data_IF_947196025223
#
_entry.id   IF_947196025223
#
_cell.length_a   1.000
_cell.length_b   1.000
_cell.length_c   1.000
_cell.angle_alpha   90.00
_cell.angle_beta   90.00
_cell.angle_gamma   90.00
#
_symmetry.space_group_name_H-M   'P 1'
#
loop_
_entity.id
_entity.type
_entity.pdbx_description
1 polymer ?
#
# COMPACT_ATOMS: atom_id res chain seq x y z
N UNK A 1 -5.56 6.12 32.17
CA UNK A 1 -5.72 4.65 31.50
C UNK A 1 -6.52 4.81 30.37
N UNK A 2 -8.12 5.36 30.13
CA UNK A 2 -8.90 5.67 29.24
C UNK A 2 -8.06 5.95 27.49
N UNK A 3 -7.34 7.12 28.20
CA UNK A 3 -6.57 7.71 26.59
C UNK A 3 -5.78 7.14 26.08
N UNK A 4 -5.35 5.84 27.06
CA UNK A 4 -3.84 4.79 26.17
C UNK A 4 -4.51 3.77 25.38
N UNK A 5 -6.01 3.20 26.11
CA UNK A 5 -6.87 2.54 25.49
C UNK A 5 -7.45 3.26 24.22
N UNK A 6 -7.65 4.40 24.15
CA UNK A 6 -8.63 5.09 22.97
C UNK A 6 -7.50 5.39 21.81
N UNK A 7 -5.93 5.53 22.40
CA UNK A 7 -4.95 5.69 21.35
C UNK A 7 -4.51 4.27 20.61
N UNK A 8 -4.34 3.17 21.72
CA UNK A 8 -4.31 1.87 21.16
C UNK A 8 -5.28 1.27 20.34
N UNK A 9 -6.80 1.68 20.55
CA UNK A 9 -7.73 1.04 19.60
C UNK A 9 -7.98 1.54 18.04
N UNK A 10 -7.69 3.21 18.23
CA UNK A 10 -7.46 3.89 17.60
C UNK A 10 -6.34 4.04 16.21
N UNK A 11 -5.23 3.54 17.14
CA UNK A 11 -3.98 2.93 15.83
C UNK A 11 -3.94 1.46 15.63
N UNK A 12 -4.85 0.18 16.50
CA UNK A 12 -5.04 -0.56 15.40
C UNK A 12 -6.41 -0.71 14.31
N UNK A 13 -7.40 0.30 14.84
CA UNK A 13 -8.53 0.31 13.95
C UNK A 13 -7.34 1.52 12.18
N UNK A 14 -6.66 2.27 12.61
CA UNK A 14 -6.19 3.10 11.07
C UNK A 14 -5.51 1.57 10.63
N UNK A 15 -4.12 0.58 11.82
CA UNK A 15 -3.39 -0.10 11.06
C UNK A 15 -4.44 -0.86 10.01
N UNK A 16 -5.75 -1.77 10.63
CA UNK A 16 -6.59 -2.74 10.31
C UNK A 16 -6.71 -2.51 8.81
N UNK A 17 -7.40 -0.68 8.22
CA UNK A 17 -7.46 -0.40 7.15
C UNK A 17 -6.69 -0.10 6.00
N UNK A 18 -5.64 0.37 6.96
CA UNK A 18 -4.36 0.53 5.84
C UNK A 18 -4.24 -0.67 5.44
N UNK A 19 -3.86 -2.01 6.38
CA UNK A 19 -3.68 -3.51 5.93
C UNK A 19 -4.37 -4.52 4.92
N UNK A 20 -5.75 -4.12 5.08
CA UNK A 20 -6.86 -4.82 4.77
C UNK A 20 -6.77 -4.53 3.20
N UNK A 21 -6.59 -3.61 2.70
CA UNK A 21 -6.45 -3.22 1.13
C UNK A 21 -5.46 -3.86 0.45
N UNK A 22 -3.83 -3.86 0.75
CA UNK A 22 -3.20 -4.52 0.11
C UNK A 22 -3.70 -6.02 0.43
N UNK A 23 -4.11 -6.79 1.42
CA UNK A 23 -4.25 -8.10 1.65
C UNK A 23 -5.58 -8.85 0.25
N UNK A 24 -6.58 -7.71 0.21
CA UNK A 24 -7.33 -7.75 -0.16
C UNK A 24 -7.19 -7.97 -1.60
N UNK A 25 -6.25 -7.07 -2.69
CA UNK A 25 -5.42 -7.38 -3.73
C UNK A 25 -4.43 -8.27 -3.80
N UNK A 26 -3.26 -8.68 -3.13
CA UNK A 26 -2.81 -10.03 -2.65
C UNK A 26 -3.47 -11.15 -2.58
N UNK A 27 -4.80 -11.53 -2.06
CA UNK A 27 -4.67 -12.71 -2.17
C UNK A 27 -6.40 -12.25 -2.95
N UNK A 28 -7.00 -11.81 -3.39
CA UNK A 28 -8.54 -11.97 -3.77
C UNK A 28 -7.83 -11.42 -5.21
N UNK A 29 -6.75 -11.03 -5.76
CA UNK A 29 -6.24 -10.06 -6.78
C UNK A 29 -6.91 -9.05 -7.18
N UNK A 30 -7.13 -8.08 -8.44
CA UNK A 30 -7.79 -7.01 -8.74
C UNK A 30 -8.82 -6.79 -8.54
N UNK A 31 -9.62 -7.54 -9.23
CA UNK A 31 -11.02 -7.68 -8.90
C UNK A 31 -11.49 -7.63 -7.85
N UNK A 32 -11.01 -8.68 -6.89
CA UNK A 32 -11.53 -8.52 -5.44
C UNK A 32 -11.00 -6.98 -4.68
N UNK A 33 -9.79 -6.51 -4.84
CA UNK A 33 -9.52 -5.31 -4.28
C UNK A 33 -10.07 -3.92 -4.61
N UNK A 34 -10.28 -4.34 -6.16
CA UNK A 34 -11.77 -3.01 -6.61
C UNK A 34 -12.85 -3.04 -5.91
N UNK A 35 -13.72 -4.34 -6.06
CA UNK A 35 -14.87 -4.60 -5.08
C UNK A 35 -14.55 -4.32 -3.57
N UNK A 36 -13.45 -4.37 -3.18
CA UNK A 36 -13.46 -4.23 -1.26
C UNK A 36 -13.51 -2.38 -0.93
N UNK A 37 -12.75 -1.94 -2.27
CA UNK A 37 -12.19 -0.68 -1.80
C UNK A 37 -13.68 0.44 -2.35
N UNK A 38 -14.21 -0.41 -3.08
CA UNK A 38 -15.85 0.29 -3.57
C UNK A 38 -16.67 -0.24 -2.09
N UNK A 39 -16.38 -0.91 -1.83
CA UNK A 39 -17.38 -1.41 -0.64
C UNK A 39 -17.17 -0.51 0.48
N UNK A 40 -15.84 -0.44 0.77
CA UNK A 40 -15.69 0.72 1.83
C UNK A 40 -15.70 1.86 1.38
N UNK A 41 -15.70 2.47 0.44
CA UNK A 41 -15.82 3.62 0.19
C UNK A 41 -17.48 4.03 0.22
N UNK A 42 -18.29 3.19 -0.32
CA UNK A 42 -20.09 3.74 0.07
C UNK A 42 -20.28 3.33 0.74
N UNK A 43 -19.76 2.26 2.21
CA UNK A 43 -20.17 2.44 3.62
C UNK A 43 -19.90 3.56 4.24
N UNK A 44 -18.36 4.47 3.82
CA UNK A 44 -18.08 5.50 4.22
C UNK A 44 -19.10 6.74 4.15
N UNK A 45 -19.19 6.56 2.67
CA UNK A 45 -19.91 7.85 2.22
C UNK A 45 -21.69 7.74 2.96
N UNK A 46 -22.09 6.49 3.10
CA UNK A 46 -23.32 6.27 3.96
C UNK A 46 -23.07 6.99 5.36
N UNK A 47 -21.99 6.41 5.78
CA UNK A 47 -22.18 6.83 7.24
C UNK A 47 -21.72 8.13 7.76
N UNK A 48 -21.12 8.85 6.30
CA UNK A 48 -21.06 10.92 6.45
C UNK A 48 -22.03 11.18 5.71
N UNK A 49 -23.10 10.57 5.55
CA UNK A 49 -24.10 11.26 5.19
C UNK A 49 -25.16 10.85 6.50
N UNK A 50 -25.55 10.19 6.97
CA UNK A 50 -26.00 9.63 7.74
C UNK A 50 -25.38 10.69 9.34
N UNK A 51 -24.17 10.90 9.49
CA UNK A 51 -23.39 11.87 10.38
C UNK A 51 -24.08 13.41 9.77
N UNK A 52 -23.75 13.74 8.70
CA UNK A 52 -24.62 14.97 8.40
C UNK A 52 -25.78 15.35 8.48
N UNK A 53 -26.75 14.38 8.29
CA UNK A 53 -28.08 15.01 8.55
C UNK A 53 -28.48 14.73 10.26
N UNK A 54 -27.17 13.80 11.12
CA UNK A 54 -27.53 14.17 12.52
C UNK A 54 -27.21 15.46 13.39
N UNK A 55 -28.31 15.81 13.74
CA UNK A 55 -27.96 17.46 14.48
C UNK A 55 -27.26 17.52 15.53
N UNK A 56 -26.36 18.58 15.88
CA UNK A 56 -24.88 18.69 17.05
C UNK A 56 -25.78 18.31 18.59
N UNK A 57 -26.83 18.77 19.05
CA UNK A 57 -27.16 18.83 20.54
C UNK A 57 -27.69 17.22 20.84
N UNK A 58 -27.65 16.22 19.97
CA UNK A 58 -28.66 14.94 20.21
C UNK A 58 -27.95 14.02 20.83
N UNK A 59 -28.10 13.02 21.69
CA UNK A 59 -28.07 11.93 22.23
C UNK A 59 -26.79 10.79 21.13
N UNK A 60 -28.00 10.92 20.00
CA UNK A 60 -28.12 10.59 19.03
C UNK A 60 -26.47 10.07 18.46
N UNK A 61 -25.56 11.65 18.31
CA UNK A 61 -24.50 12.05 17.65
C UNK A 61 -23.09 10.94 18.46
N UNK A 62 -23.37 10.46 20.05
CA UNK A 62 -22.74 9.88 20.66
C UNK A 62 -22.99 8.41 20.65
N UNK A 63 -24.19 8.16 20.55
CA UNK A 63 -24.58 6.67 19.56
C UNK A 63 -24.00 6.81 18.72
N UNK A 64 -24.17 7.60 17.49
CA UNK A 64 -23.98 7.12 16.10
C UNK A 64 -22.44 6.75 16.22
N UNK A 65 -21.36 7.76 17.29
CA UNK A 65 -19.58 7.66 17.39
C UNK A 65 -19.41 6.37 17.95
N UNK A 66 -20.45 5.59 19.15
CA UNK A 66 -19.89 4.63 19.42
C UNK A 66 -20.49 3.48 18.79
N UNK A 67 -21.36 3.88 17.82
CA UNK A 67 -21.84 2.70 17.16
C UNK A 67 -20.86 2.51 15.63
N UNK A 68 -20.11 3.71 15.40
CA UNK A 68 -18.49 3.97 14.03
C UNK A 68 -17.82 3.41 14.45
N UNK A 69 -17.68 2.96 16.31
CA UNK A 69 -16.51 2.66 16.98
C UNK A 69 -16.56 1.10 16.48
N UNK A 70 -18.03 0.53 16.84
CA UNK A 70 -17.96 -1.15 17.02
C UNK A 70 -18.81 -1.52 15.96
N UNK A 71 -19.79 -0.65 14.95
CA UNK A 71 -19.30 -1.42 13.30
C UNK A 71 -18.34 -1.65 12.85
N UNK A 72 -17.25 -0.32 12.48
CA UNK A 72 -16.21 -0.76 11.95
C UNK A 72 -15.10 -1.83 12.19
N UNK A 73 -15.17 -2.64 13.59
CA UNK A 73 -14.57 -3.56 14.10
C UNK A 73 -14.92 -4.77 13.77
N UNK A 74 -15.86 -4.52 12.86
CA UNK A 74 -17.16 -6.18 12.31
C UNK A 74 -17.01 -5.72 11.10
N UNK A 75 -17.43 -4.48 10.70
CA UNK A 75 -17.55 -4.41 8.97
C UNK A 75 -16.37 -5.05 8.06
N UNK A 76 -15.01 -3.73 8.60
CA UNK A 76 -13.86 -4.22 7.43
C UNK A 76 -13.92 -5.88 7.84
N UNK A 77 -13.34 -6.60 8.54
CA UNK A 77 -13.40 -7.98 8.80
C UNK A 77 -14.86 -8.74 7.45
N UNK A 78 -15.43 -8.23 8.02
CA UNK A 78 -17.23 -9.24 6.86
C UNK A 78 -16.87 -8.61 5.51
N UNK A 79 -16.67 -7.86 4.79
CA UNK A 79 -16.07 -6.80 3.87
C UNK A 79 -15.11 -7.90 3.00
N UNK A 80 -14.15 -7.70 3.82
CA UNK A 80 -12.61 -8.26 2.97
C UNK A 80 -13.24 -10.36 3.35
N UNK A 81 -13.68 -11.07 3.51
CA UNK A 81 -14.06 -12.46 3.60
C UNK A 81 -15.52 -12.64 2.66
N UNK A 82 -16.14 -11.19 2.52
CA UNK A 82 -17.18 -11.25 1.13
C UNK A 82 -16.46 -10.81 0.12
N UNK A 83 -15.73 -10.11 0.00
CA UNK A 83 -14.71 -9.70 -1.55
C UNK A 83 -14.00 -11.14 -1.90
N UNK A 84 -13.00 -11.15 -0.72
CA UNK A 84 -12.54 -12.63 -1.40
C UNK A 84 -13.36 -14.01 -1.71
N UNK A 85 -14.22 -14.36 -0.91
CA UNK A 85 -15.52 -15.63 -1.10
C UNK A 85 -16.30 -15.27 -2.26
N UNK A 86 -16.51 -13.96 -3.22
CA UNK A 86 -17.27 -13.93 -4.18
C UNK A 86 -16.17 -13.68 -5.55
N UNK A 87 -14.67 -12.74 -5.07
CA UNK A 87 -14.16 -12.54 -6.19
C UNK A 87 -13.07 -13.73 -6.21
N UNK A 88 -12.09 -14.27 -5.43
CA UNK A 88 -11.11 -14.74 -5.43
C UNK A 88 -11.49 -16.31 -5.82
N UNK A 89 -12.15 -16.64 -4.81
CA UNK A 89 -13.31 -18.33 -5.68
C UNK A 89 -13.29 -18.27 -7.32
N UNK A 90 -14.10 -16.96 -7.95
CA UNK A 90 -13.70 -16.54 -9.17
C UNK A 90 -12.84 -16.38 -10.35
N UNK A 91 -11.80 -16.00 -9.67
CA UNK A 91 -10.21 -15.41 -10.25
C UNK A 91 -9.84 -16.20 -11.37
N UNK A 92 -10.17 -17.18 -11.59
CA UNK A 92 -9.63 -18.47 -12.21
C UNK A 92 -9.71 -18.43 -13.73
N UNK A 93 -10.27 -17.48 -14.43
CA UNK A 93 -10.12 -17.31 -16.17
C UNK A 93 -10.42 -16.32 -17.04
N UNK A 94 -10.96 -15.43 -16.71
CA UNK A 94 -11.37 -13.97 -17.95
C UNK A 94 -11.18 -12.69 -17.01
N UNK A 95 -11.23 -11.44 -18.43
CA UNK A 95 -10.84 -9.94 -18.19
C UNK A 95 -12.75 -10.08 -17.73
N UNK A 96 -12.19 -8.97 -17.21
CA UNK A 96 -14.22 -8.50 -16.86
C UNK A 96 -14.52 -8.14 -18.21
N UNK A 97 -13.45 -7.89 -18.72
CA UNK A 97 -14.28 -7.31 -20.70
C UNK A 97 -14.87 -8.91 -21.64
N UNK A 98 -14.00 -9.81 -21.14
CA UNK A 98 -14.19 -11.51 -21.49
C UNK A 98 -15.68 -11.84 -20.39
N UNK A 99 -16.28 -11.42 -19.53
CA UNK A 99 -16.97 -11.89 -18.35
C UNK A 99 -17.83 -10.74 -19.08
N UNK A 100 -17.79 -9.22 -18.84
CA UNK A 100 -19.52 -8.94 -20.04
C UNK A 100 -19.69 -9.27 -21.02
N UNK A 101 -18.87 -10.02 -22.03
CA UNK A 101 -18.80 -10.50 -22.90
C UNK A 101 -19.86 -11.75 -22.93
N UNK A 102 -19.23 -12.19 -22.40
CA UNK A 102 -19.53 -13.80 -22.41
C UNK A 102 -20.91 -13.84 -22.01
N UNK A 103 -21.31 -12.85 -20.69
CA UNK A 103 -22.05 -12.48 -19.76
C UNK A 103 -23.38 -12.05 -20.69
N UNK A 104 -23.14 -10.79 -22.13
CA UNK A 104 -24.09 -10.25 -22.57
C UNK A 104 -24.43 -11.32 -23.65
N UNK A 105 -23.58 -12.03 -23.74
CA UNK A 105 -24.01 -13.27 -25.25
C UNK A 105 -24.83 -14.08 -24.59
N UNK A 106 -24.56 -14.93 -23.41
CA UNK A 106 -25.46 -15.65 -22.58
C UNK A 106 -26.73 -15.27 -21.94
N UNK A 107 -26.58 -14.15 -21.82
CA UNK A 107 -27.83 -13.35 -21.27
C UNK A 107 -29.22 -12.86 -22.35
N UNK A 108 -29.17 -13.37 -23.73
CA UNK A 108 -29.90 -13.32 -24.23
C UNK A 108 -31.56 -14.24 -23.88
N UNK A 109 -31.23 -15.06 -23.00
CA UNK A 109 -32.14 -16.21 -22.85
C UNK A 109 -33.24 -15.65 -21.06
N UNK A 110 -32.32 -15.00 -20.55
CA UNK A 110 -32.97 -14.74 -18.83
C UNK A 110 -33.43 -13.19 -18.28
N UNK A 111 -34.17 -13.15 -17.88
CA UNK A 111 -35.25 -12.00 -17.38
C UNK A 111 -34.31 -10.47 -17.14
N UNK A 112 -35.07 -9.45 -17.46
CA UNK A 112 -34.36 -8.02 -17.81
C UNK A 112 -33.85 -7.61 -16.14
N UNK A 113 -34.53 -8.25 -14.98
CA UNK A 113 -33.97 -8.20 -13.45
C UNK A 113 -32.50 -8.67 -13.15
N UNK A 114 -32.37 -9.75 -13.93
CA UNK A 114 -31.28 -10.68 -13.44
C UNK A 114 -30.01 -10.30 -14.33
N UNK A 115 -30.28 -9.78 -15.02
CA UNK A 115 -29.53 -8.91 -16.45
C UNK A 115 -28.62 -7.75 -15.61
N UNK A 116 -29.56 -7.12 -15.16
CA UNK A 116 -29.60 -5.63 -14.63
C UNK A 116 -29.10 -5.66 -12.76
N UNK A 117 -29.22 -6.86 -12.20
CA UNK A 117 -29.48 -6.63 -10.89
C UNK A 117 -28.83 -8.50 -10.41
N UNK A 118 -28.62 -8.88 -11.21
CA UNK A 118 -27.71 -10.56 -10.91
C UNK A 118 -26.25 -10.55 -10.81
N UNK A 119 -25.67 -11.59 -10.04
CA UNK A 119 -24.16 -12.16 -10.14
C UNK A 119 -23.46 -11.31 -11.31
N UNK A 120 -22.73 -11.36 -11.62
CA UNK A 120 -22.62 -10.59 -12.94
C UNK A 120 -23.07 -9.38 -14.25
N UNK A 121 -23.91 -8.44 -13.50
CA UNK A 121 -24.88 -7.55 -14.11
C UNK A 121 -23.82 -6.89 -14.46
N UNK A 122 -24.55 -5.89 -15.18
CA UNK A 122 -24.08 -4.55 -15.82
C UNK A 122 -24.08 -3.60 -14.87
N UNK A 123 -24.65 -3.59 -13.52
CA UNK A 123 -24.23 -2.59 -12.71
C UNK A 123 -23.15 -2.48 -11.72
N UNK A 124 -22.68 -4.06 -11.49
CA UNK A 124 -21.29 -4.66 -10.87
C UNK A 124 -20.12 -4.36 -12.16
N UNK A 125 -20.45 -4.47 -13.11
CA UNK A 125 -19.35 -4.75 -14.26
C UNK A 125 -19.27 -3.03 -14.50
N UNK A 126 -20.28 -1.85 -14.77
CA UNK A 126 -20.12 -0.60 -14.82
C UNK A 126 -19.43 0.10 -13.68
N UNK A 127 -19.92 -0.22 -12.48
CA UNK A 127 -19.49 0.37 -11.20
C UNK A 127 -17.69 -0.01 -11.11
N UNK A 128 -17.89 -1.28 -10.96
CA UNK A 128 -16.04 -1.90 -11.15
C UNK A 128 -14.88 -0.94 -11.93
N UNK A 129 -15.75 -0.79 -13.05
CA UNK A 129 -15.24 -0.31 -14.45
C UNK A 129 -15.22 1.00 -13.82
N UNK A 130 -15.86 1.47 -13.80
CA UNK A 130 -16.15 3.26 -13.26
C UNK A 130 -15.11 3.54 -12.42
N UNK A 131 -14.80 2.48 -11.37
CA UNK A 131 -14.08 2.71 -10.13
C UNK A 131 -12.99 2.85 -10.37
N UNK A 132 -12.18 1.29 -11.36
CA UNK A 132 -10.55 1.49 -11.69
C UNK A 132 -10.59 2.57 -12.40
N UNK A 133 -11.65 3.28 -13.28
CA UNK A 133 -10.94 4.72 -14.27
C UNK A 133 -11.00 5.47 -12.96
N UNK A 134 -11.65 5.94 -11.89
CA UNK A 134 -11.50 6.85 -11.22
C UNK A 134 -10.13 6.98 -10.34
N UNK A 135 -9.57 5.30 -10.01
CA UNK A 135 -8.05 5.33 -9.79
C UNK A 135 -7.72 5.59 -10.42
N UNK A 136 -7.78 5.36 -11.36
CA UNK A 136 -6.48 5.04 -12.32
C UNK A 136 -6.28 7.10 -13.25
N UNK A 137 -7.19 7.79 -12.87
CA UNK A 137 -7.01 9.16 -12.92
C UNK A 137 -6.62 9.89 -11.79
N UNK A 138 -6.99 9.04 -10.52
CA UNK A 138 -6.38 10.13 -9.23
C UNK A 138 -5.25 9.39 -8.56
N UNK A 139 -4.58 8.68 -9.63
CA UNK A 139 -3.38 7.97 -9.24
C UNK A 139 -2.35 8.96 -8.47
N UNK A 140 -2.36 10.05 -9.82
CA UNK A 140 -0.97 11.57 -9.67
C UNK A 140 -1.67 12.40 -8.43
N UNK A 141 -2.96 12.23 -8.44
CA UNK A 141 -2.95 13.05 -6.97
C UNK A 141 -2.93 12.53 -5.79
N UNK A 142 -2.66 11.11 -5.91
CA UNK A 142 -2.76 10.51 -4.50
C UNK A 142 -1.17 9.81 -4.48
N UNK A 143 0.05 10.22 -5.36
CA UNK A 143 1.36 10.24 -5.02
C UNK A 143 2.17 11.63 -4.57
N UNK A 144 0.80 12.88 -4.99
CA UNK A 144 1.69 14.07 -5.00
C UNK A 144 0.87 14.21 -3.68
N UNK A 145 -0.10 13.23 -2.81
CA UNK A 145 -0.55 13.65 -1.47
C UNK A 145 0.33 12.89 -0.71
N UNK A 146 0.78 11.62 -1.15
CA UNK A 146 1.94 10.78 -0.05
C UNK A 146 3.15 11.57 -0.33
N UNK A 147 3.80 11.96 -1.31
CA UNK A 147 4.81 12.91 -0.83
C UNK A 147 4.37 14.06 0.03
N UNK A 148 3.07 14.79 0.03
CA UNK A 148 3.49 15.65 0.83
C UNK A 148 2.94 15.04 2.45
N UNK A 149 2.17 14.41 2.87
CA UNK A 149 1.98 13.53 4.22
C UNK A 149 3.53 13.41 4.40
N UNK A 150 4.12 12.60 3.58
CA UNK A 150 5.94 12.29 3.75
C UNK A 150 6.53 13.49 4.68
N UNK A 151 6.17 14.53 3.93
CA UNK A 151 7.06 15.61 3.89
C UNK A 151 6.35 16.40 5.50
N UNK A 152 5.40 16.30 5.83
CA UNK A 152 5.07 16.83 6.66
C UNK A 152 5.33 15.99 8.48
N UNK A 153 5.07 14.82 7.77
CA UNK A 153 6.56 13.58 8.77
C UNK A 153 7.59 14.04 9.28
N UNK A 154 8.05 14.00 7.80
CA UNK A 154 9.87 14.58 8.06
C UNK A 154 9.86 15.58 9.11
N UNK A 155 9.29 17.10 8.39
CA UNK A 155 9.10 18.06 9.10
C UNK A 155 9.02 17.79 10.84
N UNK A 156 8.10 16.79 11.19
CA UNK A 156 7.20 16.95 12.66
C UNK A 156 8.34 16.14 12.86
N UNK A 157 9.33 15.20 12.55
CA UNK A 157 10.51 14.59 12.83
C UNK A 157 11.75 15.45 13.39
N UNK A 158 12.05 16.13 12.39
CA UNK A 158 12.91 17.31 12.72
C UNK A 158 12.84 17.91 13.80
N UNK A 159 11.66 18.54 14.11
CA UNK A 159 11.19 19.28 15.26
C UNK A 159 10.99 18.39 16.27
N UNK A 160 10.96 17.11 16.65
CA UNK A 160 10.67 16.66 17.38
C UNK A 160 12.34 16.10 18.27
N UNK A 161 12.93 16.36 16.97
CA UNK A 161 14.40 15.93 17.01
C UNK A 161 14.91 17.14 17.41
N UNK A 162 15.16 18.53 16.91
CA UNK A 162 15.50 19.91 18.14
C UNK A 162 14.77 19.97 19.07
N UNK A 163 13.60 19.88 19.37
CA UNK A 163 12.74 19.78 20.79
C UNK A 163 13.63 18.48 21.70
N UNK A 164 14.46 17.47 21.07
CA UNK A 164 14.61 16.04 21.99
C UNK A 164 16.49 16.82 22.71
N UNK A 165 17.28 17.52 21.50
CA UNK A 165 18.42 18.05 21.76
C UNK A 165 18.72 19.71 23.05
N UNK A 166 17.78 19.68 22.56
CA UNK A 166 17.14 21.34 23.74
C UNK A 166 16.48 20.71 25.17
N UNK A 167 16.13 19.17 25.41
CA UNK A 167 15.85 19.38 26.42
C UNK A 167 16.41 18.53 27.17
N UNK A 168 17.49 17.59 26.30
CA UNK A 168 18.63 16.67 26.68
C UNK A 168 19.69 16.90 27.70
N UNK A 169 19.86 18.78 26.55
CA UNK A 169 21.40 19.63 27.25
C UNK A 169 23.07 18.98 27.50
N UNK A 170 22.40 17.53 26.98
CA UNK A 170 23.47 16.67 26.69
C UNK A 170 23.78 16.21 25.52
N UNK A 171 25.41 15.89 25.26
CA UNK A 171 26.09 15.61 23.71
C UNK A 171 25.50 14.09 23.25
N UNK A 172 25.17 13.30 24.32
CA UNK A 172 25.00 11.63 23.92
C UNK A 172 23.70 12.12 23.41
N UNK A 173 22.65 13.50 23.05
CA UNK A 173 21.29 13.45 22.36
C UNK A 173 21.84 13.20 20.86
N UNK A 174 22.81 14.22 21.01
CA UNK A 174 23.41 14.91 19.08
C UNK A 174 24.10 13.12 18.92
N UNK A 175 24.58 12.37 19.74
CA UNK A 175 25.50 11.33 18.89
C UNK A 175 24.34 10.44 18.90
N UNK A 176 23.60 10.03 19.49
CA UNK A 176 22.33 9.22 19.10
C UNK A 176 21.97 9.47 18.13
N UNK A 177 21.14 11.23 18.01
CA UNK A 177 20.40 11.55 16.85
C UNK A 177 21.22 11.44 15.58
N UNK A 178 22.77 11.75 15.46
CA UNK A 178 23.86 11.62 14.54
C UNK A 178 23.99 10.10 14.15
N UNK A 179 23.91 9.24 15.10
CA UNK A 179 24.04 7.60 14.72
C UNK A 179 22.84 7.32 13.93
N UNK A 180 21.57 7.65 14.40
CA UNK A 180 20.45 7.06 13.69
C UNK A 180 20.50 7.67 12.32
N UNK A 181 21.01 9.01 12.19
CA UNK A 181 20.74 9.80 10.75
C UNK A 181 21.69 8.94 10.11
N UNK A 182 22.80 8.01 10.57
CA UNK A 182 23.83 7.64 9.74
C UNK A 182 23.31 6.14 9.21
N UNK A 183 22.52 5.68 10.60
CA UNK A 183 21.72 4.16 9.47
C UNK A 183 20.73 4.35 9.07
N UNK A 184 20.17 5.76 8.89
CA UNK A 184 18.64 6.04 7.66
C UNK A 184 19.72 5.58 6.23
N UNK A 185 21.00 6.70 6.50
CA UNK A 185 21.49 7.09 5.30
C UNK A 185 22.00 5.51 4.40
N UNK A 186 22.63 5.23 5.61
CA UNK A 186 23.46 3.87 4.80
C UNK A 186 22.23 2.63 4.50
N UNK A 187 21.11 2.79 5.04
CA UNK A 187 19.97 1.90 4.24
C UNK A 187 19.85 2.70 3.14
N UNK A 188 19.45 3.77 3.12
CA UNK A 188 18.98 4.33 1.69
C UNK A 188 20.33 4.38 0.30
N UNK A 189 21.62 4.13 0.85
CA UNK A 189 22.71 3.83 -0.52
C UNK A 189 22.87 2.34 -0.78
N UNK A 190 22.52 1.23 0.70
CA UNK A 190 22.23 -0.10 -0.04
C UNK A 190 20.82 -0.18 -1.04
N UNK A 191 19.99 0.54 -0.72
CA UNK A 191 18.77 0.33 -1.83
C UNK A 191 19.28 0.71 -3.21
N UNK A 192 20.61 1.96 -3.35
CA UNK A 192 20.55 2.60 -4.42
C UNK A 192 21.56 2.04 -4.64
N UNK A 193 22.65 0.72 -3.92
CA UNK A 193 23.46 0.35 -4.71
C UNK A 193 22.68 -1.17 -5.46
N UNK A 194 21.60 -1.87 -4.55
CA UNK A 194 20.51 -2.94 -5.22
C UNK A 194 20.20 -2.56 -6.80
N UNK A 195 19.75 -1.39 -6.77
CA UNK A 195 19.53 -0.56 -8.07
C UNK A 195 20.41 -0.36 -9.34
N UNK A 196 21.39 -0.15 -8.81
CA UNK A 196 22.28 -0.14 -9.63
C UNK A 196 22.91 -1.40 -10.44
N UNK A 197 22.61 -2.71 -9.89
CA UNK A 197 23.19 -3.89 -10.41
C UNK A 197 22.14 -4.45 -11.26
N UNK A 198 20.64 -3.89 -11.38
CA UNK A 198 19.70 -4.44 -12.86
C UNK A 198 20.38 -3.95 -14.03
N UNK A 199 20.35 -5.01 -14.93
CA UNK A 199 20.93 -4.97 -16.55
C UNK A 199 20.50 -4.56 -17.77
N UNK A 200 18.98 -4.18 -17.17
CA UNK A 200 18.14 -3.49 -18.11
C UNK A 200 17.30 -2.60 -17.95
N UNK A 201 18.09 -1.36 -18.22
CA UNK A 201 18.10 0.00 -18.04
C UNK A 201 18.29 0.80 -19.18
N UNK A 202 16.72 1.43 -19.59
CA UNK A 202 17.16 2.49 -20.82
C UNK A 202 18.01 3.33 -20.28
N UNK A 203 18.42 3.79 -21.42
CA UNK A 203 19.70 5.09 -21.40
C UNK A 203 19.27 6.61 -20.48
N UNK A 204 17.84 6.48 -21.21
CA UNK A 204 17.41 7.73 -20.87
C UNK A 204 16.76 7.74 -19.30
N UNK A 205 15.88 6.61 -19.19
CA UNK A 205 15.80 6.70 -17.55
C UNK A 205 16.62 6.32 -16.28
N UNK A 206 17.90 5.64 -16.76
CA UNK A 206 19.25 5.90 -15.85
C UNK A 206 19.52 7.16 -16.12
N UNK A 207 19.50 8.17 -17.40
CA UNK A 207 20.13 9.55 -16.85
C UNK A 207 19.57 10.16 -15.80
N UNK A 208 17.48 10.12 -16.39
CA UNK A 208 16.85 11.35 -15.76
C UNK A 208 16.88 10.97 -14.15
N UNK A 209 17.54 9.18 -13.53
CA UNK A 209 17.59 8.61 -12.04
C UNK A 209 18.74 9.33 -11.59
N UNK A 210 19.89 9.15 -12.25
CA UNK A 210 21.06 10.07 -12.27
C UNK A 210 21.08 11.23 -11.76
N UNK A 211 20.13 12.32 -12.40
CA UNK A 211 20.11 13.53 -12.14
C UNK A 211 19.39 13.75 -10.65
N UNK A 212 18.30 13.16 -11.00
CA UNK A 212 17.27 13.09 -9.77
C UNK A 212 18.28 12.86 -8.23
N UNK A 213 19.18 11.81 -8.39
CA UNK A 213 19.63 11.10 -7.27
C UNK A 213 20.82 12.30 -7.02
N UNK A 214 21.56 12.81 -7.80
CA UNK A 214 22.67 13.76 -8.27
C UNK A 214 22.36 14.99 -7.51
N UNK A 215 20.72 15.45 -7.84
CA UNK A 215 20.11 16.70 -7.09
C UNK A 215 19.72 16.67 -6.04
N UNK A 216 19.24 15.31 -5.29
CA UNK A 216 19.08 15.34 -3.98
C UNK A 216 20.21 15.09 -3.07
N UNK A 217 21.62 14.66 -3.33
CA UNK A 217 22.64 14.58 -2.54
C UNK A 217 22.91 16.42 -2.70
N UNK A 218 22.83 16.91 -3.32
CA UNK A 218 23.17 18.32 -3.37
C UNK A 218 22.31 19.13 -2.30
N UNK A 219 20.91 18.84 -2.79
CA UNK A 219 19.92 19.71 -1.92
C UNK A 219 19.98 19.34 -0.24
N UNK A 220 20.41 17.63 0.30
CA UNK A 220 20.65 17.24 1.33
C UNK A 220 22.04 17.80 1.62
N UNK A 221 22.95 18.04 1.04
CA UNK A 221 24.28 19.01 1.89
C UNK A 221 23.96 20.51 1.65
N UNK A 222 23.59 20.69 0.86
CA UNK A 222 23.01 22.39 1.15
C UNK A 222 22.58 22.60 2.40
N UNK A 223 21.99 21.56 2.52
CA UNK A 223 20.39 21.21 3.69
C UNK A 223 20.91 21.82 5.03
N UNK A 224 22.13 20.78 5.03
CA UNK A 224 22.79 20.82 6.66
C UNK A 224 23.92 22.24 6.31
N UNK A 225 24.71 22.30 5.15
CA UNK A 225 25.66 23.24 5.33
C UNK A 225 25.73 24.70 5.42
N UNK A 226 23.90 25.12 5.19
CA UNK A 226 23.42 26.18 5.88
C UNK A 226 23.01 26.62 6.94
N UNK A 227 23.49 25.36 8.00
CA UNK A 227 22.38 25.54 9.46
C UNK A 227 21.18 25.71 9.26
N UNK A 228 20.29 25.55 8.02
CA UNK A 228 18.66 25.63 8.56
C UNK A 228 18.40 24.52 8.79
N UNK A 229 19.04 22.90 8.67
CA UNK A 229 18.80 21.93 8.19
C UNK A 229 19.46 21.16 9.44
N UNK A 230 18.37 19.85 9.70
CA UNK A 230 18.83 18.89 10.97
C UNK A 230 19.65 17.69 10.12
N UNK A 231 20.78 17.03 10.21
CA UNK A 231 21.49 15.47 9.94
C UNK A 231 20.21 14.65 9.84
N UNK A 232 18.95 14.57 10.79
CA UNK A 232 17.90 13.83 10.68
C UNK A 232 17.28 14.21 9.46
N UNK A 233 16.52 15.22 9.62
CA UNK A 233 15.50 15.88 8.62
C UNK A 233 16.09 15.54 7.00
N UNK A 234 17.35 16.00 7.08
CA UNK A 234 18.19 15.57 5.84
C UNK A 234 18.53 14.24 5.22
N UNK A 235 18.36 13.50 6.15
CA UNK A 235 18.48 11.54 5.86
C UNK A 235 17.33 11.06 5.87
N UNK A 236 15.82 11.48 6.28
CA UNK A 236 14.81 10.54 5.76
C UNK A 236 14.50 11.49 4.42
N UNK A 237 14.69 12.88 3.88
CA UNK A 237 14.51 13.19 2.84
C UNK A 237 15.10 12.81 1.76
N UNK A 238 16.19 11.96 2.17
CA UNK A 238 17.52 11.62 1.09
C UNK A 238 16.95 9.70 0.79
N UNK A 239 16.57 9.13 1.71
CA UNK A 239 16.16 8.05 2.30
C UNK A 239 14.60 8.33 1.63
N UNK A 240 13.54 9.05 1.47
CA UNK A 240 12.67 9.32 0.91
C UNK A 240 13.08 8.93 -0.63
N UNK A 241 13.31 10.11 -0.79
CA UNK A 241 13.56 10.02 -2.27
C UNK A 241 14.66 8.72 -3.04
N UNK A 242 15.32 7.76 -2.65
CA UNK A 242 15.47 6.62 -2.45
C UNK A 242 14.59 5.81 -2.89
N UNK A 243 13.89 5.59 -2.05
CA UNK A 243 12.47 4.58 -1.77
C UNK A 243 11.48 5.06 -3.42
N UNK A 244 11.29 6.17 -3.44
CA UNK A 244 10.74 6.29 -4.35
C UNK A 244 11.37 5.98 -5.69
N UNK A 245 12.63 6.12 -6.08
CA UNK A 245 13.62 5.74 -7.28
C UNK A 245 13.26 4.05 -7.45
N UNK A 246 13.35 3.89 -6.02
CA UNK A 246 13.21 2.55 -6.09
C UNK A 246 11.89 1.65 -6.34
N UNK A 247 10.90 2.24 -5.82
CA UNK A 247 9.18 1.92 -6.52
C UNK A 247 9.15 1.68 -7.99
N UNK A 248 9.60 3.04 -7.88
CA UNK A 248 9.68 3.00 -9.60
C UNK A 248 10.53 2.71 -10.64
N UNK A 249 11.81 1.61 -10.15
CA UNK A 249 11.99 0.41 -10.93
C UNK A 249 11.36 -0.60 -10.65
N UNK A 250 11.50 -1.01 -9.63
CA UNK A 250 10.27 -2.32 -9.59
C UNK A 250 8.91 -2.14 -10.35
N UNK A 251 8.73 -1.33 -10.68
CA UNK A 251 7.09 -1.06 -11.44
C UNK A 251 7.65 -0.77 -13.07
N UNK A 252 8.53 -0.44 -13.13
CA UNK A 252 9.33 -0.61 -14.81
C UNK A 252 9.48 -2.01 -15.15
N UNK A 253 9.83 -2.83 -14.29
CA UNK A 253 9.56 -4.27 -14.56
C UNK A 253 8.50 -4.88 -14.95
N UNK A 254 8.33 -5.49 -16.43
CA UNK A 254 7.03 -5.44 -17.40
C UNK A 254 6.76 -6.45 -16.45
N UNK A 255 5.37 -7.37 -16.40
CA UNK A 255 5.00 -8.60 -16.24
C UNK A 255 5.04 -9.04 -18.05
N UNK A 256 6.00 -8.61 -18.75
CA UNK A 256 5.61 -8.91 -20.17
C UNK A 256 6.80 -10.40 -20.22
N UNK A 257 6.42 -11.34 -20.01
CA UNK A 257 6.30 -12.32 -20.49
C UNK A 257 7.68 -13.51 -20.15
N UNK A 258 7.50 -14.11 -19.48
CA UNK A 258 7.89 -16.16 -18.86
C UNK A 258 9.34 -15.59 -18.49
N UNK A 259 9.41 -15.25 -17.16
CA UNK A 259 10.45 -15.96 -16.65
C UNK A 259 10.07 -17.23 -16.54
N UNK A 260 10.79 -18.01 -16.60
CA UNK A 260 10.44 -19.30 -16.45
C UNK A 260 10.89 -19.54 -14.74
N UNK A 261 10.65 -20.29 -13.72
CA UNK A 261 10.25 -20.20 -12.08
C UNK A 261 12.25 -20.59 -11.71
N UNK A 262 13.04 -20.83 -12.84
CA UNK A 262 14.19 -20.63 -12.48
C UNK A 262 14.96 -19.77 -12.21
N UNK A 263 14.85 -18.42 -12.88
CA UNK A 263 15.30 -16.80 -12.62
C UNK A 263 14.84 -16.15 -11.16
N UNK A 264 13.48 -16.48 -10.96
CA UNK A 264 13.22 -16.30 -9.03
C UNK A 264 13.98 -16.81 -8.31
N UNK A 265 14.49 -17.71 -8.34
CA UNK A 265 15.71 -18.50 -7.54
C UNK A 265 16.68 -17.58 -8.12
N UNK A 266 17.42 -16.90 -9.15
CA UNK A 266 18.59 -16.65 -8.79
C UNK A 266 18.88 -15.28 -8.36
N UNK A 267 17.84 -14.90 -7.43
CA UNK A 267 17.71 -13.11 -6.89
C UNK A 267 17.62 -13.62 -5.20
N UNK A 268 17.73 -14.96 -4.77
CA UNK A 268 17.55 -15.36 -3.47
C UNK A 268 19.48 -15.71 -3.18
N UNK A 269 19.48 -14.44 -1.96
CA UNK A 269 21.18 -14.41 -1.73
C UNK A 269 21.19 -15.71 -0.78
N UNK A 270 22.66 -16.72 -1.02
CA UNK A 270 22.70 -18.28 -0.64
C UNK A 270 22.31 -17.98 1.15
N UNK A 271 21.60 -18.72 1.26
CA UNK A 271 20.95 -19.18 2.37
C UNK A 271 20.80 -20.61 1.99
N UNK A 272 21.70 -21.28 3.20
CA UNK A 272 22.39 -23.00 3.25
C UNK A 272 20.35 -23.94 3.62
N UNK A 273 19.87 -24.22 3.10
CA UNK A 273 18.69 -24.97 3.15
C UNK A 273 18.73 -25.71 4.55
N UNK A 274 17.81 -24.71 5.32
CA UNK A 274 17.12 -25.39 6.24
C UNK A 274 16.65 -26.50 6.22
N UNK A 275 17.28 -27.84 7.01
CA UNK A 275 16.92 -29.26 6.91
C UNK A 275 15.37 -29.75 6.99
N UNK A 276 14.98 -30.61 6.18
CA UNK A 276 13.54 -31.24 5.99
C UNK A 276 13.50 -32.01 7.15
N UNK A 277 12.33 -31.25 8.08
CA UNK A 277 11.52 -31.98 9.01
C UNK A 277 10.16 -31.20 8.82
N UNK A 278 9.44 -32.21 8.60
CA UNK A 278 8.78 -33.69 9.07
C UNK A 278 8.03 -34.20 7.96
N UNK A 279 8.10 -34.16 6.94
CA UNK A 279 6.93 -35.59 6.47
C UNK A 279 8.01 -36.60 5.64
N UNK A 280 8.57 -37.37 6.36
CA UNK A 280 9.28 -38.71 6.04
C UNK A 280 8.02 -39.72 5.77
N UNK A 281 8.62 -40.31 4.51
CA UNK A 281 7.98 -41.80 4.00
C UNK A 281 6.61 -41.97 3.24
N UNK A 282 6.44 -42.12 2.11
CA UNK A 282 7.20 -43.37 1.37
C UNK A 282 7.08 -43.40 0.14
N UNK A 283 8.30 -44.01 -0.54
CA UNK A 283 8.66 -43.99 -2.13
C UNK A 283 8.12 -45.25 -3.10
N UNK A 284 8.50 -45.97 -3.98
CA UNK A 284 8.03 -45.45 -5.12
C UNK A 284 7.79 -46.78 -6.04
N UNK A 285 6.49 -47.09 -6.86
CA UNK A 285 6.57 -48.23 -7.95
C UNK A 285 6.04 -47.58 -9.16
N UNK A 286 6.22 -46.81 -10.41
CA UNK A 286 6.72 -47.53 -11.54
C UNK A 286 5.13 -47.71 -12.57
N UNK A 287 6.09 -46.90 -13.69
CA UNK A 287 5.40 -47.85 -15.26
C UNK A 287 3.48 -48.14 -15.53
N UNK A 288 3.14 -47.26 -16.13
CA UNK A 288 2.75 -47.39 -17.42
C UNK A 288 2.25 -46.29 -17.91
#
# INVERSE_FOLDING_TARGET
MWWLFSVLFGSIFLLSIVLSIPVAFDVGGRDSGLAYSLSVFIFYLFYSTIKLITPDGSRLRGLVSSSLRLSQCIVIPTLLIWALGQFAVDAGTTNWVERTLDGVLRAKSTTWTEWLFGKDGLLETVMLGSWENTLRYSGPVFQLLEGFCTLLVIQAAGQITRWLVNRGRSDTWVIILLAFSGTIISSAVYFLWRIAQFPEISNIDAALIGITMTTAVFVCAFGIGTGRGNPVESSLLFAYIVLCVYQIFTDYLPSDGQRSPEEQASSQPDLPPLPPSSWLLIPPSCTC
#
